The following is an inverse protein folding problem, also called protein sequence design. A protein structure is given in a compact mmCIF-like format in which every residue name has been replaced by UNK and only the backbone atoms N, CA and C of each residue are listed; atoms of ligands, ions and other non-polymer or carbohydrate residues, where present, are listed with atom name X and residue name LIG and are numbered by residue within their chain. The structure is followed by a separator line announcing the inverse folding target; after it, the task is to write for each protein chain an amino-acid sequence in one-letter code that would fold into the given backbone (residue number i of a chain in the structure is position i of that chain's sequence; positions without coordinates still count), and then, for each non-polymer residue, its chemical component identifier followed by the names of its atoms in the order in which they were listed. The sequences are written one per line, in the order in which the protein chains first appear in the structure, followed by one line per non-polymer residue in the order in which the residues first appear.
data_IF_789008885082
#
_entry.id   IF_789008885082
#
_cell.length_a   1.000
_cell.length_b   1.000
_cell.length_c   1.000
_cell.angle_alpha   90.00
_cell.angle_beta   90.00
_cell.angle_gamma   90.00
#
_symmetry.space_group_name_H-M   'P 1'
#
loop_
_entity.id
_entity.type
_entity.pdbx_description
1 polymer ?
#
# COMPACT_ATOMS: atom_id res chain seq x y z
N UNK A 1 4.48 -11.63 -15.98
CA UNK A 1 5.19 -11.96 -17.05
C UNK A 1 4.90 -13.51 -16.91
N UNK A 2 4.02 -14.48 -17.82
CA UNK A 2 4.13 -15.85 -17.46
C UNK A 2 5.73 -16.56 -17.85
N UNK A 3 6.32 -16.46 -18.26
CA UNK A 3 7.50 -16.77 -18.31
C UNK A 3 8.04 -16.52 -17.25
N UNK A 4 8.86 -16.03 -16.45
CA UNK A 4 8.77 -15.57 -15.53
C UNK A 4 8.79 -16.69 -14.32
N UNK A 5 7.21 -16.34 -14.04
CA UNK A 5 6.44 -17.36 -13.38
C UNK A 5 6.51 -19.20 -13.48
N UNK A 6 6.38 -19.32 -14.88
CA UNK A 6 6.99 -20.65 -15.04
C UNK A 6 8.28 -20.70 -15.45
N UNK A 7 9.63 -20.00 -14.61
CA UNK A 7 10.73 -20.41 -14.97
C UNK A 7 10.92 -20.59 -13.15
N UNK A 8 10.18 -19.51 -12.33
CA UNK A 8 10.12 -19.99 -10.81
C UNK A 8 8.79 -20.87 -10.16
N UNK A 9 8.32 -21.35 -10.74
CA UNK A 9 6.78 -21.88 -10.54
C UNK A 9 7.24 -22.76 -8.84
N UNK A 10 8.52 -23.23 -8.56
CA UNK A 10 9.23 -24.01 -7.09
C UNK A 10 9.36 -23.06 -6.22
N UNK A 11 9.00 -21.58 -6.64
CA UNK A 11 9.28 -21.21 -5.38
C UNK A 11 8.57 -20.99 -4.41
N UNK A 12 8.82 -21.32 -2.82
CA UNK A 12 8.06 -21.33 -1.81
C UNK A 12 7.46 -20.03 -0.86
N UNK A 13 6.36 -20.60 -1.32
CA UNK A 13 5.33 -19.32 -0.92
C UNK A 13 4.78 -19.58 0.78
N UNK A 14 4.77 -18.87 1.72
CA UNK A 14 3.43 -18.94 2.74
C UNK A 14 2.99 -18.25 2.71
N UNK A 15 1.25 -18.54 2.84
CA UNK A 15 0.28 -18.00 2.94
C UNK A 15 -0.79 -18.20 4.42
N UNK A 16 -0.76 -17.28 4.63
CA UNK A 16 -2.37 -16.95 5.65
C UNK A 16 -3.14 -16.08 5.58
N UNK A 17 -4.60 -16.39 5.60
CA UNK A 17 -6.05 -15.72 5.62
C UNK A 17 -6.17 -15.05 7.39
N UNK A 18 -5.31 -15.45 8.08
CA UNK A 18 -5.66 -14.99 9.91
C UNK A 18 -6.36 -15.29 9.97
N UNK A 19 -7.75 -16.47 9.97
CA UNK A 19 -8.95 -17.03 10.39
C UNK A 19 -9.74 -16.17 9.18
N UNK A 20 -9.28 -15.62 8.16
CA UNK A 20 -10.22 -14.95 7.30
C UNK A 20 -10.74 -15.68 6.12
N UNK A 21 -11.33 -14.62 5.19
CA UNK A 21 -12.14 -16.06 4.03
C UNK A 21 -11.04 -15.91 2.87
N UNK A 22 -10.08 -14.98 2.31
CA UNK A 22 -8.97 -15.32 1.85
C UNK A 22 -8.60 -16.67 1.61
N UNK A 23 -8.88 -17.78 2.11
CA UNK A 23 -8.85 -18.99 2.85
C UNK A 23 -9.12 -20.00 1.11
N UNK A 24 -10.26 -19.67 1.04
CA UNK A 24 -10.97 -19.89 -0.18
C UNK A 24 -10.28 -19.52 -1.87
N UNK A 25 -9.99 -18.84 -1.77
CA UNK A 25 -9.59 -18.40 -2.76
C UNK A 25 -8.10 -18.18 -3.32
N UNK A 26 -7.12 -17.70 -2.08
CA UNK A 26 -6.43 -17.17 -2.51
C UNK A 26 -4.86 -18.54 -3.42
N UNK A 27 -5.15 -19.97 -2.17
CA UNK A 27 -4.00 -20.80 -2.12
C UNK A 27 -4.41 -20.93 -3.79
N UNK A 28 -5.58 -21.00 -4.12
CA UNK A 28 -6.26 -21.95 -5.61
C UNK A 28 -5.64 -21.06 -6.42
N UNK A 29 -5.78 -19.54 -6.25
CA UNK A 29 -5.75 -18.43 -7.13
C UNK A 29 -4.10 -18.46 -7.70
N UNK A 30 -3.34 -18.36 -6.49
CA UNK A 30 -1.70 -18.81 -6.94
C UNK A 30 -1.38 -20.18 -7.37
N UNK A 31 -2.40 -21.27 -7.23
CA UNK A 31 -1.95 -22.40 -8.19
C UNK A 31 -2.18 -21.96 -9.50
N UNK A 32 -3.73 -21.46 -9.71
CA UNK A 32 -3.61 -21.41 -11.09
C UNK A 32 -3.23 -20.30 -11.67
N UNK A 33 -2.45 -19.54 -11.15
CA UNK A 33 -1.31 -18.58 -11.69
C UNK A 33 0.20 -19.33 -11.94
N UNK A 34 0.42 -20.61 -11.51
CA UNK A 34 1.54 -21.12 -11.86
C UNK A 34 2.21 -21.74 -11.02
N UNK A 35 2.33 -21.21 -10.01
CA UNK A 35 2.95 -21.64 -8.44
C UNK A 35 2.71 -22.97 -7.65
N UNK A 36 3.60 -23.71 -7.60
CA UNK A 36 3.21 -24.89 -7.36
C UNK A 36 3.71 -24.98 -5.59
N UNK A 37 4.60 -24.64 -5.21
CA UNK A 37 4.82 -24.57 -3.61
C UNK A 37 3.73 -23.47 -2.51
N UNK A 38 2.96 -23.70 -2.61
CA UNK A 38 2.48 -22.87 -1.82
C UNK A 38 1.86 -23.08 -0.83
N UNK A 39 2.18 -22.89 0.54
CA UNK A 39 2.09 -23.61 2.08
C UNK A 39 1.05 -22.22 2.70
N UNK A 40 0.53 -23.02 3.39
CA UNK A 40 -0.31 -22.52 4.42
C UNK A 40 -0.26 -22.66 5.91
N UNK A 41 -0.10 -21.56 6.81
CA UNK A 41 -0.20 -21.97 7.92
C UNK A 41 -1.76 -22.44 8.73
N UNK A 42 -1.46 -23.88 8.94
CA UNK A 42 -3.27 -24.46 9.09
C UNK A 42 -3.84 -24.13 10.54
N UNK A 43 -3.14 -24.15 11.84
CA UNK A 43 -3.99 -23.33 12.55
C UNK A 43 -4.94 -21.76 11.88
N UNK A 44 -4.50 -20.93 11.26
CA UNK A 44 -4.98 -19.90 10.84
C UNK A 44 -5.97 -19.88 10.03
N UNK A 45 -6.02 -21.38 8.77
CA UNK A 45 -6.51 -21.87 8.24
C UNK A 45 -8.31 -21.74 8.09
N UNK A 46 -9.03 -21.89 9.10
CA UNK A 46 -10.25 -21.87 10.25
C UNK A 46 -10.64 -20.53 9.73
N UNK A 47 -11.63 -20.49 9.61
CA UNK A 47 -12.41 -19.48 9.49
C UNK A 47 -13.43 -18.86 11.28
N UNK A 48 -12.56 -18.27 11.79
CA UNK A 48 -13.20 -18.22 13.13
C UNK A 48 -13.24 -16.48 13.44
N UNK A 49 -13.72 -15.72 14.10
CA UNK A 49 -14.45 -14.80 14.12
C UNK A 49 -13.86 -13.88 15.32
N UNK A 50 -13.66 -15.32 16.25
CA UNK A 50 -12.82 -14.52 17.77
C UNK A 50 -11.30 -14.35 17.52
N UNK A 51 -10.33 -14.87 16.02
CA UNK A 51 -9.40 -14.95 15.83
C UNK A 51 -8.59 -15.28 16.88
N UNK A 52 -8.37 -16.37 17.34
CA UNK A 52 -7.86 -17.00 18.52
C UNK A 52 -6.07 -17.03 18.16
N UNK A 53 -5.43 -17.00 17.14
CA UNK A 53 -4.25 -17.51 17.10
C UNK A 53 -3.32 -15.34 17.25
N UNK A 54 -4.17 -14.45 17.00
CA UNK A 54 -3.76 -13.62 16.94
C UNK A 54 -4.43 -11.75 17.77
N UNK A 55 -3.63 -11.18 18.22
CA UNK A 55 -4.47 -9.86 18.98
C UNK A 55 -5.56 -9.08 18.51
N UNK A 56 -4.96 -8.64 16.97
CA UNK A 56 -5.81 -7.81 16.14
C UNK A 56 -5.25 -8.88 14.67
N UNK A 57 -6.49 -9.40 13.53
CA UNK A 57 -6.15 -10.08 12.68
C UNK A 57 -5.87 -8.78 11.04
N UNK A 58 -4.87 -7.99 11.62
CA UNK A 58 -4.54 -6.86 10.74
C UNK A 58 -3.33 -7.34 10.29
N UNK A 59 -3.09 -7.30 8.68
CA UNK A 59 -1.67 -7.89 8.34
C UNK A 59 -0.92 -6.90 8.27
N UNK A 60 -0.86 -5.66 8.80
CA UNK A 60 0.09 -4.84 9.30
C UNK A 60 0.94 -4.88 10.45
N UNK A 61 0.31 -5.92 11.00
CA UNK A 61 0.77 -6.23 12.57
C UNK A 61 2.24 -7.64 12.60
N UNK A 62 3.36 -7.15 12.75
CA UNK A 62 4.08 -8.13 12.88
C UNK A 62 3.79 -9.91 13.48
N UNK A 63 2.77 -9.12 14.61
CA UNK A 63 2.46 -10.46 15.17
C UNK A 63 1.57 -11.08 14.51
N UNK A 64 0.93 -10.80 14.04
CA UNK A 64 -0.08 -11.57 12.96
C UNK A 64 0.41 -12.22 11.75
N UNK A 65 1.54 -11.88 11.38
CA UNK A 65 2.35 -12.66 10.30
C UNK A 65 3.35 -13.52 11.23
N UNK A 66 3.18 -13.54 12.45
CA UNK A 66 4.85 -14.21 13.37
C UNK A 66 4.77 -15.39 12.95
N UNK A 67 3.19 -16.58 12.79
CA UNK A 67 3.31 -18.17 12.29
C UNK A 67 3.96 -18.46 11.75
N UNK A 68 3.36 -17.20 9.89
CA UNK A 68 3.59 -17.87 8.87
C UNK A 68 4.98 -17.33 8.47
N UNK A 69 5.98 -16.28 9.14
CA UNK A 69 7.12 -16.07 9.25
C UNK A 69 7.83 -17.13 9.98
N UNK A 70 7.52 -17.82 10.90
CA UNK A 70 8.10 -19.04 11.24
C UNK A 70 8.38 -20.45 10.17
N UNK A 71 6.75 -20.07 10.46
CA UNK A 71 6.54 -21.81 8.99
C UNK A 71 7.63 -21.29 7.74
N UNK A 72 7.90 -20.25 7.40
CA UNK A 72 8.72 -19.88 6.02
C UNK A 72 10.15 -20.09 6.45
N UNK A 73 10.54 -20.11 7.88
CA UNK A 73 12.00 -20.08 8.44
C UNK A 73 12.32 -21.66 8.40
N UNK A 74 11.37 -22.15 8.54
CA UNK A 74 11.24 -24.00 8.78
C UNK A 74 11.35 -24.71 7.58
N UNK A 75 11.23 -24.09 6.29
CA UNK A 75 10.61 -24.69 5.14
C UNK A 75 11.62 -23.93 4.08
N UNK A 76 12.36 -22.85 4.91
CA UNK A 76 13.04 -21.70 3.86
C UNK A 76 13.02 -21.48 2.31
N UNK A 77 11.43 -20.62 3.02
CA UNK A 77 10.45 -19.71 2.03
C UNK A 77 10.77 -18.57 1.30
N UNK A 78 10.67 -18.08 0.67
CA UNK A 78 11.10 -17.17 -0.20
C UNK A 78 10.11 -15.75 0.15
N UNK A 79 9.32 -16.08 0.48
CA UNK A 79 7.82 -14.95 0.65
C UNK A 79 6.67 -15.21 1.65
N UNK A 80 6.71 -14.69 2.22
CA UNK A 80 5.40 -14.57 3.30
C UNK A 80 3.96 -13.58 2.94
N UNK A 81 2.59 -13.92 2.71
CA UNK A 81 1.99 -13.36 2.18
C UNK A 81 0.65 -13.84 3.63
N UNK A 82 0.35 -12.42 4.09
CA UNK A 82 -0.75 -12.45 4.55
C UNK A 82 -2.25 -11.50 3.83
N UNK A 83 -3.14 -11.68 4.16
CA UNK A 83 -4.61 -11.22 3.88
C UNK A 83 -5.22 -10.72 5.21
N UNK A 84 -6.23 -9.96 5.36
CA UNK A 84 -7.14 -9.39 6.10
C UNK A 84 -8.12 -10.45 6.19
N UNK A 85 -9.16 -10.07 7.43
CA UNK A 85 -10.35 -10.98 7.11
C UNK A 85 -11.22 -11.50 6.18
N UNK A 86 -11.36 -10.08 5.65
CA UNK A 86 -12.79 -9.55 4.24
C UNK A 86 -11.84 -10.05 3.02
N UNK A 87 -10.41 -10.53 3.04
CA UNK A 87 -9.66 -10.54 2.00
C UNK A 87 -9.49 -9.37 0.75
N UNK A 88 -9.17 -7.74 1.31
CA UNK A 88 -8.99 -6.89 0.21
C UNK A 88 -7.50 -6.15 1.12
N UNK A 89 -7.10 -6.53 1.59
CA UNK A 89 -5.85 -5.74 2.29
C UNK A 89 -4.90 -7.44 2.03
N UNK A 90 -3.24 -7.19 1.82
CA UNK A 90 -2.24 -7.75 1.84
C UNK A 90 -0.84 -7.47 2.42
N UNK A 91 -0.57 -7.79 3.51
CA UNK A 91 0.84 -8.12 4.20
C UNK A 91 1.45 -8.78 3.70
N UNK A 92 3.40 -8.16 3.36
CA UNK A 92 4.14 -9.34 3.12
C UNK A 92 5.36 -8.99 3.97
N UNK A 93 5.58 -10.28 4.04
CA UNK A 93 7.32 -10.36 4.58
C UNK A 93 8.46 -11.37 3.95
N UNK A 94 9.66 -10.20 3.28
CA UNK A 94 10.59 -11.17 2.25
C UNK A 94 11.91 -11.20 3.83
N UNK A 95 13.05 -11.62 3.06
CA UNK A 95 14.32 -11.96 3.40
C UNK A 95 14.98 -10.45 3.00
N UNK A 96 15.47 -9.86 3.76
CA UNK A 96 16.84 -8.61 3.57
C UNK A 96 17.98 -9.36 2.90
N UNK A 97 18.83 -8.53 2.67
CA UNK A 97 20.22 -9.03 2.10
C UNK A 97 21.24 -9.78 3.61
N UNK A 98 20.62 -9.62 4.46
CA UNK A 98 21.07 -10.13 6.03
C UNK A 98 20.37 -11.43 6.08
N UNK A 99 19.80 -12.22 5.18
CA UNK A 99 18.67 -13.13 5.46
C UNK A 99 17.87 -12.99 6.47
N UNK A 100 17.45 -11.91 7.12
CA UNK A 100 16.48 -11.62 8.18
C UNK A 100 15.35 -10.90 7.52
N UNK A 101 14.19 -11.69 8.09
CA UNK A 101 12.65 -11.23 7.68
C UNK A 101 12.32 -10.21 8.24
N UNK A 102 12.05 -9.43 7.11
CA UNK A 102 11.61 -8.25 7.14
C UNK A 102 9.90 -7.85 6.39
N UNK A 103 8.92 -7.22 7.11
CA UNK A 103 7.73 -6.48 6.79
C UNK A 103 7.70 -5.60 5.77
N UNK A 104 7.13 -5.63 4.64
CA UNK A 104 7.00 -4.66 3.77
C UNK A 104 5.78 -3.80 3.83
N UNK A 105 5.77 -2.67 4.48
CA UNK A 105 4.65 -2.02 4.60
C UNK A 105 3.99 -1.71 2.86
N UNK A 106 2.59 -1.18 3.30
CA UNK A 106 2.12 -0.89 2.12
C UNK A 106 2.00 0.08 1.23
N UNK A 107 2.91 1.29 1.39
CA UNK A 107 3.47 2.51 0.82
C UNK A 107 4.47 1.68 0.04
N UNK A 108 5.37 0.27 0.37
CA UNK A 108 6.57 0.08 0.19
C UNK A 108 6.12 -1.15 -1.59
N UNK A 109 4.92 -1.44 -0.72
CA UNK A 109 3.98 -2.53 -1.44
C UNK A 109 3.51 -1.96 -2.56
N UNK A 110 2.64 -1.34 -2.35
CA UNK A 110 1.84 -0.12 -3.46
C UNK A 110 3.16 0.56 -4.32
N UNK A 111 4.30 0.73 -4.10
CA UNK A 111 5.27 1.02 -5.29
C UNK A 111 5.93 -0.52 -5.88
N UNK A 112 6.22 -1.31 -5.33
CA UNK A 112 6.84 -2.14 -6.20
C UNK A 112 5.92 -3.02 -7.35
N UNK A 113 3.86 -2.82 -6.51
CA UNK A 113 3.50 -3.01 -8.05
C UNK A 113 3.17 -1.88 -8.96
N UNK A 114 3.69 -0.94 -8.39
CA UNK A 114 2.88 0.05 -9.85
C UNK A 114 4.12 0.10 -10.60
N UNK A 115 5.39 0.10 -10.14
CA UNK A 115 6.82 0.13 -10.99
C UNK A 115 6.62 -1.04 -11.65
N UNK A 116 6.39 -2.46 -11.35
CA UNK A 116 6.13 -3.95 -11.47
C UNK A 116 5.18 -3.79 -13.18
N UNK A 117 3.97 -3.23 -12.81
CA UNK A 117 3.03 -3.10 -13.69
C UNK A 117 3.50 -1.90 -14.24
N UNK A 118 4.01 -0.94 -14.47
CA UNK A 118 4.54 -0.23 -15.37
C UNK A 118 5.52 -0.44 -16.30
N UNK A 119 6.01 -0.96 -15.82
CA UNK A 119 7.92 -1.52 -16.60
C UNK A 119 7.17 -2.83 -17.36
N UNK A 120 6.09 -4.12 -17.06
CA UNK A 120 5.67 -4.60 -17.89
C UNK A 120 5.15 -3.99 -19.25
N UNK A 121 3.83 -3.12 -18.90
CA UNK A 121 3.01 -2.13 -19.83
C UNK A 121 4.08 -1.64 -20.90
N UNK A 122 5.38 -1.04 -20.38
CA UNK A 122 5.90 -0.55 -20.86
C UNK A 122 6.73 -1.03 -22.26
N UNK A 123 7.24 -2.85 -21.80
CA UNK A 123 7.42 -3.60 -22.35
C UNK A 123 6.91 -3.92 -23.20
N UNK A 124 5.60 -4.80 -23.23
CA UNK A 124 4.77 -4.98 -24.15
C UNK A 124 3.75 -4.14 -25.04
N UNK A 125 3.88 -2.54 -24.81
CA UNK A 125 3.86 -1.62 -25.90
C UNK A 125 2.45 -1.17 -25.52
N UNK A 126 1.70 -1.53 -24.35
CA UNK A 126 0.33 -1.50 -23.64
C UNK A 126 0.48 -0.19 -23.52
N UNK A 127 0.99 1.06 -23.38
CA UNK A 127 1.07 2.42 -22.54
C UNK A 127 0.64 3.22 -23.94
N UNK A 128 -0.26 3.43 -24.01
CA UNK A 128 -1.24 5.08 -25.41
C UNK A 128 -1.02 5.55 -24.85
N UNK A 129 -0.87 6.36 -23.92
CA UNK A 129 -1.05 7.88 -23.40
C UNK A 129 -1.96 8.19 -22.79
N UNK A 130 -3.34 7.64 -22.46
CA UNK A 130 -4.50 7.67 -21.88
C UNK A 130 -4.23 6.94 -20.54
N UNK A 131 -3.31 6.47 -20.08
CA UNK A 131 -3.41 5.53 -18.65
C UNK A 131 -3.51 6.73 -17.46
N UNK A 132 -4.34 6.16 -16.35
CA UNK A 132 -3.69 6.83 -15.29
C UNK A 132 -3.62 5.67 -14.40
N UNK A 133 -3.15 6.31 -12.77
CA UNK A 133 -3.03 5.46 -11.98
C UNK A 133 -3.80 6.33 -10.58
N UNK A 134 -4.55 6.39 -9.24
CA UNK A 134 -4.59 7.13 -8.28
C UNK A 134 -3.98 6.23 -6.86
N UNK A 135 -3.77 7.32 -6.27
CA UNK A 135 -3.29 6.69 -4.75
C UNK A 135 -4.31 7.66 -3.41
N UNK A 136 -4.29 7.40 -2.50
CA UNK A 136 -5.11 8.08 -1.52
C UNK A 136 -3.69 9.56 -1.48
N UNK A 137 -4.14 10.78 -0.69
CA UNK A 137 -3.57 12.08 -0.50
C UNK A 137 -1.99 11.75 0.51
N UNK A 138 -2.22 10.74 0.96
CA UNK A 138 -1.73 9.92 2.56
C UNK A 138 -0.44 9.05 2.08
N UNK A 139 -0.84 8.26 0.88
CA UNK A 139 -0.06 7.42 0.08
C UNK A 139 1.64 8.18 0.05
N UNK A 140 2.81 7.22 -0.58
CA UNK A 140 3.89 7.86 -0.64
C UNK A 140 3.27 8.69 -2.00
N UNK A 141 4.53 9.63 -1.97
CA UNK A 141 4.43 10.45 -3.09
C UNK A 141 5.70 9.85 -4.06
N UNK A 142 6.06 8.56 -3.91
CA UNK A 142 7.41 7.82 -4.70
C UNK A 142 6.59 7.36 -5.50
N UNK A 143 5.00 6.76 -5.34
CA UNK A 143 4.40 6.45 -6.62
C UNK A 143 4.19 7.36 -7.67
N UNK A 144 3.73 8.90 -7.42
CA UNK A 144 3.73 9.39 -8.30
C UNK A 144 5.30 10.16 -9.07
N UNK A 145 6.18 9.40 -8.22
CA UNK A 145 7.13 10.08 -8.94
C UNK A 145 7.49 8.57 -10.08
N UNK A 146 7.13 7.65 -9.65
CA UNK A 146 7.34 6.22 -10.92
C UNK A 146 6.26 6.51 -11.68
N UNK A 147 4.75 7.13 -11.68
CA UNK A 147 3.92 7.48 -12.66
C UNK A 147 4.60 8.56 -13.53
N UNK A 148 5.29 9.71 -13.33
CA UNK A 148 5.75 10.49 -13.48
C UNK A 148 6.80 10.72 -14.41
N UNK A 149 7.54 9.29 -13.87
CA UNK A 149 9.02 9.05 -14.82
C UNK A 149 8.43 8.51 -16.54
N UNK A 150 7.40 7.38 -15.93
CA UNK A 150 6.46 6.84 -17.26
C UNK A 150 5.60 7.67 -18.05
N UNK A 151 5.44 8.89 -17.83
CA UNK A 151 4.45 9.89 -18.51
C UNK A 151 3.23 9.27 -18.29
N UNK A 152 2.72 8.78 -16.81
CA UNK A 152 1.37 8.39 -16.55
C UNK A 152 1.21 8.72 -15.50
N UNK A 153 -0.74 9.76 -15.93
CA UNK A 153 -1.17 10.72 -14.86
C UNK A 153 -1.13 10.06 -13.54
N UNK A 154 -1.18 10.37 -12.76
CA UNK A 154 -1.15 9.94 -11.31
C UNK A 154 -2.54 11.14 -10.48
N UNK A 155 -2.94 10.54 -9.77
CA UNK A 155 -4.31 11.59 -9.40
C UNK A 155 -4.16 11.23 -8.29
N UNK A 156 -4.73 12.32 -7.19
CA UNK A 156 -4.75 12.33 -5.64
C UNK A 156 -6.43 11.91 -5.29
N UNK A 157 -6.84 10.97 -4.42
CA UNK A 157 -8.11 11.08 -3.53
C UNK A 157 -7.87 11.22 -2.45
N UNK A 158 -8.63 11.44 -1.53
CA UNK A 158 -9.07 10.98 -0.19
C UNK A 158 -9.09 9.44 -0.04
N UNK A 159 -8.37 9.03 1.50
CA UNK A 159 -8.11 7.58 1.91
C UNK A 159 -9.74 7.23 2.34
N UNK A 160 -10.10 6.15 1.46
CA UNK A 160 -11.13 5.23 1.11
C UNK A 160 -11.22 4.01 -0.01
N UNK A 161 -11.10 3.48 -0.16
CA UNK A 161 -11.41 2.86 -1.87
C UNK A 161 -12.42 3.36 -2.71
N UNK A 162 -13.24 4.06 -2.07
CA UNK A 162 -14.67 4.37 -2.59
C UNK A 162 -14.19 5.26 -3.28
N UNK A 163 -13.38 6.60 -3.32
CA UNK A 163 -12.41 7.45 -3.73
C UNK A 163 -11.90 7.05 -4.94
N UNK A 164 -10.83 6.08 -4.96
CA UNK A 164 -10.03 5.14 -5.82
C UNK A 164 -11.41 4.75 -6.99
N UNK A 165 -12.17 4.46 -6.43
CA UNK A 165 -13.39 3.34 -7.41
C UNK A 165 -14.39 4.72 -7.66
N UNK A 166 -14.32 5.94 -7.37
CA UNK A 166 -14.85 7.15 -7.91
C UNK A 166 -14.18 8.17 -9.13
N UNK A 167 -13.14 8.19 -9.14
CA UNK A 167 -11.59 8.48 -10.09
C UNK A 167 -11.89 7.71 -11.11
N UNK A 168 -11.87 6.32 -10.83
CA UNK A 168 -12.00 4.83 -12.05
C UNK A 168 -13.57 5.56 -12.76
N UNK A 169 -14.71 5.94 -12.09
CA UNK A 169 -15.98 5.58 -12.72
C UNK A 169 -16.06 7.02 -13.39
N UNK A 170 -15.48 8.17 -12.95
CA UNK A 170 -15.11 9.17 -13.45
C UNK A 170 -14.70 9.68 -14.98
N UNK A 171 -13.59 8.52 -15.31
CA UNK A 171 -12.72 8.17 -16.46
C UNK A 171 -12.98 7.00 -17.52
N UNK A 172 -14.07 6.64 -17.06
CA UNK A 172 -14.58 5.00 -17.49
C UNK A 172 -15.10 5.36 -19.13
N UNK A 173 -14.56 4.65 -20.27
CA UNK A 173 -14.64 5.08 -21.62
C UNK A 173 -13.45 5.66 -21.94
N UNK A 174 -13.10 6.74 -21.12
CA UNK A 174 -11.92 8.21 -21.86
C UNK A 174 -10.92 7.29 -21.25
N UNK A 175 -10.65 7.14 -20.13
CA UNK A 175 -9.03 6.96 -20.15
C UNK A 175 -8.98 5.48 -19.20
N UNK A 176 -7.60 4.56 -19.66
CA UNK A 176 -7.86 3.43 -18.74
C UNK A 176 -6.71 3.17 -17.29
N UNK A 177 -7.77 2.81 -16.41
CA UNK A 177 -6.96 2.91 -15.45
C UNK A 177 -6.11 1.64 -15.05
N UNK A 178 -4.80 1.41 -14.78
CA UNK A 178 -3.88 1.01 -13.98
C UNK A 178 -3.16 -0.08 -13.19
N UNK A 179 -3.34 1.37 -12.12
CA UNK A 179 -3.28 0.47 -10.63
C UNK A 179 -3.61 1.77 -9.73
N UNK A 180 -3.62 1.13 -8.54
CA UNK A 180 -3.75 2.12 -7.16
C UNK A 180 -3.76 1.32 -6.21
N UNK A 181 -3.59 2.60 -5.20
CA UNK A 181 -3.74 1.95 -3.59
C UNK A 181 -3.24 2.90 -2.67
N UNK A 182 -3.91 2.29 -1.28
CA UNK A 182 -3.72 3.03 -0.16
C UNK A 182 -2.48 2.42 0.55
N UNK A 183 -1.65 3.10 1.28
CA UNK A 183 -0.85 3.04 2.49
C UNK A 183 -1.39 1.50 3.23
N UNK A 184 -2.96 1.77 3.64
CA UNK A 184 -2.96 0.26 4.21
C UNK A 184 -3.20 -0.77 3.84
N UNK A 185 -2.15 -1.09 3.12
CA UNK A 185 -1.98 -2.33 1.95
C UNK A 185 -3.14 -3.11 1.24
N UNK A 186 -3.78 -1.68 0.61
CA UNK A 186 -5.18 -1.95 -0.11
C UNK A 186 -4.83 -1.73 -1.81
N UNK A 187 -4.61 -2.89 -2.42
CA UNK A 187 -4.40 -2.15 -4.16
C UNK A 187 -5.52 -3.24 -5.01
N UNK A 188 -5.47 -2.06 -5.73
CA UNK A 188 -6.20 -3.04 -7.05
C UNK A 188 -5.48 -2.20 -8.19
N UNK A 189 -5.03 -3.60 -9.03
CA UNK A 189 -4.77 -3.60 -10.55
C UNK A 189 -5.79 -3.72 -11.57
N UNK A 190 -6.09 -2.98 -12.37
CA UNK A 190 -6.53 -2.54 -13.32
C UNK A 190 -7.87 -2.34 -13.09
N UNK A 191 -9.46 -2.44 -13.59
CA UNK A 191 -10.31 -1.56 -13.54
C UNK A 191 -11.64 -3.04 -13.79
N UNK A 192 -11.39 -4.29 -13.00
CA UNK A 192 -12.28 -5.54 -13.24
C UNK A 192 -13.13 -5.51 -11.77
N UNK A 193 -12.59 -4.85 -10.87
CA UNK A 193 -13.55 -4.71 -10.03
C UNK A 193 -13.57 -3.15 -9.00
N UNK A 194 -13.91 -3.17 -8.27
CA UNK A 194 -14.21 -1.51 -7.77
C UNK A 194 -14.06 -1.61 -6.40
N UNK A 195 -12.78 -2.20 -5.90
CA UNK A 195 -12.62 -2.49 -4.67
C UNK A 195 -11.12 -3.01 -4.67
N UNK A 196 -10.38 -3.03 -3.26
CA UNK A 196 -9.43 -3.67 -2.54
C UNK A 196 -9.37 -4.79 -3.27
N UNK A 197 -8.43 -5.68 -3.76
CA UNK A 197 -8.89 -7.30 -3.92
C UNK A 197 -7.28 -8.15 -3.65
N UNK A 198 -7.12 -8.38 -2.38
CA UNK A 198 -6.51 -9.15 -1.93
C UNK A 198 -6.12 -10.76 -3.03
N UNK A 199 -6.70 -11.15 -3.40
CA UNK A 199 -6.69 -12.76 -4.25
C UNK A 199 -6.22 -11.95 -5.54
N UNK A 200 -6.11 -11.02 -6.43
CA UNK A 200 -5.31 -10.62 -7.63
C UNK A 200 -3.91 -9.83 -6.89
N UNK A 201 -3.94 -9.00 -5.90
CA UNK A 201 -3.03 -8.65 -5.20
C UNK A 201 -1.86 -10.10 -4.50
N UNK A 202 -2.25 -10.43 -4.41
CA UNK A 202 -1.30 -11.68 -3.93
C UNK A 202 -0.58 -12.27 -4.88
N UNK A 203 -1.48 -12.29 -5.96
CA UNK A 203 -1.04 -13.21 -7.38
C UNK A 203 -0.15 -12.04 -8.09
N UNK A 204 -0.46 -10.96 -7.99
CA UNK A 204 0.46 -10.10 -8.57
C UNK A 204 1.78 -9.95 -8.24
N UNK A 205 2.24 -10.15 -6.33
CA UNK A 205 2.99 -10.53 -5.45
C UNK A 205 4.27 -10.99 -5.59
N UNK A 206 3.31 -12.17 -5.95
CA UNK A 206 4.18 -13.45 -6.31
C UNK A 206 5.22 -13.11 -7.47
N UNK A 207 4.02 -12.64 -8.29
CA UNK A 207 4.75 -12.67 -9.56
C UNK A 207 5.92 -11.39 -10.17
N UNK A 208 5.74 -10.53 -9.27
CA UNK A 208 6.89 -9.36 -8.75
C UNK A 208 7.94 -10.17 -8.12
N UNK A 209 7.89 -11.33 -7.30
CA UNK A 209 9.00 -11.86 -6.54
C UNK A 209 9.73 -13.06 -7.33
N UNK A 210 8.68 -12.91 -8.62
CA UNK A 210 9.19 -14.48 -9.37
C UNK A 210 9.92 -13.72 -10.49
N UNK A 211 9.15 -12.63 -10.81
CA UNK A 211 10.35 -11.70 -11.86
C UNK A 211 11.36 -11.46 -11.73
N UNK A 212 11.50 -10.67 -10.29
CA UNK A 212 12.90 -10.18 -9.70
C UNK A 212 13.68 -11.22 -9.67
N UNK A 213 13.57 -12.30 -9.11
CA UNK A 213 14.26 -13.46 -8.97
C UNK A 213 15.08 -13.83 -10.34
N UNK A 214 13.63 -13.56 -11.82
CA UNK A 214 14.23 -14.06 -12.87
C UNK A 214 15.66 -13.23 -13.79
N UNK A 215 15.08 -11.83 -12.71
CA UNK A 215 16.42 -10.80 -13.02
C UNK A 215 17.48 -10.88 -12.20
N UNK A 216 17.26 -11.68 -11.16
CA UNK A 216 18.59 -12.05 -10.02
C UNK A 216 18.61 -11.06 -9.03
N UNK A 217 17.42 -10.90 -8.60
CA UNK A 217 17.52 -9.83 -7.55
C UNK A 217 16.02 -10.67 -6.32
N UNK A 218 16.41 -10.73 -5.29
CA UNK A 218 15.54 -10.83 -4.21
C UNK A 218 14.28 -9.60 -4.49
N UNK A 219 13.17 -10.00 -3.75
CA UNK A 219 12.30 -8.99 -3.72
C UNK A 219 12.57 -7.22 -2.98
N UNK A 220 13.22 -8.01 -1.93
CA UNK A 220 13.93 -6.86 -1.21
C UNK A 220 14.92 -6.02 -2.00
N UNK A 221 15.61 -6.68 -2.74
CA UNK A 221 16.28 -5.88 -3.73
C UNK A 221 16.10 -4.84 -4.60
N UNK A 222 14.98 -5.65 -5.25
CA UNK A 222 14.13 -4.78 -5.88
C UNK A 222 13.33 -3.46 -5.45
N UNK A 223 12.83 -3.66 -4.19
CA UNK A 223 12.74 -2.51 -3.65
C UNK A 223 14.03 -1.77 -3.20
N UNK A 224 14.93 -1.89 -3.16
CA UNK A 224 16.45 -1.15 -3.00
C UNK A 224 16.67 -0.48 -4.43
N UNK A 225 16.47 -1.27 -5.36
CA UNK A 225 16.71 -0.72 -6.55
C UNK A 225 15.96 0.77 -7.00
N UNK A 226 14.49 0.14 -6.88
CA UNK A 226 13.35 1.50 -6.92
C UNK A 226 13.86 2.67 -5.98
N UNK A 227 14.19 2.76 -4.72
CA UNK A 227 14.60 3.98 -4.63
C UNK A 227 15.83 4.21 -4.95
N UNK A 228 16.59 3.76 -5.48
CA UNK A 228 18.01 4.22 -6.05
C UNK A 228 17.48 4.70 -7.06
N UNK A 229 16.49 4.50 -8.05
CA UNK A 229 16.48 4.64 -8.89
C UNK A 229 15.08 5.83 -8.83
N UNK A 230 14.62 5.58 -8.04
CA UNK A 230 13.72 7.38 -8.03
C UNK A 230 13.65 8.15 -6.00
N UNK A 231 14.79 8.07 -6.18
CA UNK A 231 14.82 8.07 -4.36
C UNK A 231 14.13 7.50 -2.98
N UNK A 232 15.12 7.61 -2.08
CA UNK A 232 14.50 7.23 -0.95
C UNK A 232 13.70 7.83 0.03
N UNK A 233 12.41 6.95 0.25
CA UNK A 233 11.22 7.38 0.91
C UNK A 233 11.54 6.08 2.17
N UNK A 234 11.02 6.94 3.17
CA UNK A 234 11.25 6.35 4.51
C UNK A 234 9.61 6.45 5.23
N UNK A 235 8.81 5.62 4.93
CA UNK A 235 7.24 6.21 5.63
C UNK A 235 7.48 4.99 6.73
N UNK A 236 6.57 5.91 7.75
CA UNK A 236 6.15 5.68 8.66
C UNK A 236 4.69 6.25 9.68
N UNK A 237 4.02 5.45 10.40
CA UNK A 237 2.98 5.56 11.00
C UNK A 237 2.56 5.66 12.28
N UNK A 238 2.12 6.91 12.72
CA UNK A 238 2.35 6.84 14.17
C UNK A 238 0.21 7.00 14.39
N UNK A 239 0.10 5.69 15.52
CA UNK A 239 -1.33 5.71 16.18
C UNK A 239 -1.36 6.14 17.27
N UNK A 240 -2.02 7.35 17.56
CA UNK A 240 -2.87 7.42 18.71
C UNK A 240 -4.30 7.42 19.05
N UNK A 241 -4.27 6.25 20.31
CA UNK A 241 -5.25 5.63 20.13
C UNK A 241 -5.81 6.67 21.79
N UNK A 242 -7.01 7.18 21.65
CA UNK A 242 -7.49 8.04 23.00
C UNK A 242 -8.85 7.17 22.90
N UNK A 243 -9.20 5.73 23.80
CA UNK A 243 -10.58 5.24 24.28
C UNK A 243 -11.60 6.58 24.60
N UNK A 244 -12.86 6.10 24.66
CA UNK A 244 -14.34 6.44 25.11
C UNK A 244 -14.85 7.73 24.51
N UNK A 245 -15.42 8.65 25.05
CA UNK A 245 -15.92 10.05 24.68
C UNK A 245 -14.80 10.70 24.96
N UNK A 246 -14.68 10.66 26.04
CA UNK A 246 -13.00 12.01 26.61
C UNK A 246 -12.29 12.15 25.41
N UNK A 247 -11.83 10.47 24.58
CA UNK A 247 -10.96 10.36 23.82
C UNK A 247 -10.92 11.03 22.56
N UNK A 248 -12.64 11.29 22.10
CA UNK A 248 -12.75 11.66 21.18
C UNK A 248 -13.06 12.89 20.95
N UNK A 249 -12.89 13.53 22.38
CA UNK A 249 -13.35 14.82 22.18
C UNK A 249 -11.71 15.49 21.94
N UNK A 250 -10.28 14.99 23.00
CA UNK A 250 -9.18 14.80 23.02
C UNK A 250 -8.50 14.95 21.48
N UNK A 251 -9.07 14.14 20.79
CA UNK A 251 -8.72 13.97 19.40
C UNK A 251 -9.17 15.43 18.53
N UNK A 252 -10.62 15.48 18.45
CA UNK A 252 -10.88 17.06 17.75
C UNK A 252 -10.30 17.82 18.59
N UNK A 253 -10.04 18.08 19.70
CA UNK A 253 -9.00 19.14 20.25
C UNK A 253 -7.44 19.56 19.78
N UNK A 254 -6.84 17.74 19.37
CA UNK A 254 -5.82 18.02 18.84
C UNK A 254 -6.07 18.52 17.07
N UNK A 255 -6.79 18.13 16.59
CA UNK A 255 -6.98 18.49 15.16
C UNK A 255 -7.34 20.32 15.06
N UNK A 256 -8.10 20.49 16.21
CA UNK A 256 -8.25 22.15 16.23
C UNK A 256 -7.02 22.88 16.33
N UNK A 257 -6.06 22.34 16.85
CA UNK A 257 -4.67 22.94 17.79
C UNK A 257 -3.99 22.87 16.77
N UNK A 258 -3.96 21.71 15.89
CA UNK A 258 -3.02 21.64 14.48
C UNK A 258 -3.14 22.16 13.96
N UNK A 259 -4.62 23.02 13.68
CA UNK A 259 -4.41 24.38 12.54
C UNK A 259 -4.34 25.43 13.13
N UNK A 260 -4.91 25.51 14.19
CA UNK A 260 -4.78 27.23 14.79
C UNK A 260 -2.97 27.34 14.84
N UNK A 261 -2.62 26.14 15.29
CA UNK A 261 -0.97 26.46 15.37
C UNK A 261 -0.28 25.45 14.59
N UNK A 262 -0.44 25.62 13.25
CA UNK A 262 0.32 24.84 12.17
C UNK A 262 2.04 24.94 13.10
N UNK A 263 2.68 23.94 12.76
CA UNK A 263 3.99 23.65 12.38
C UNK A 263 4.89 24.49 11.95
N UNK A 264 6.18 25.32 12.04
CA UNK A 264 6.67 25.70 11.00
C UNK A 264 8.17 25.17 10.95
N UNK A 265 8.41 23.68 11.26
CA UNK A 265 9.12 22.97 11.28
C UNK A 265 9.13 21.34 11.67
N UNK A 266 9.74 20.72 11.15
CA UNK A 266 9.35 19.21 11.22
C UNK A 266 10.33 18.77 11.44
N UNK A 267 10.72 17.59 11.91
CA UNK A 267 12.26 16.82 12.18
C UNK A 267 13.27 17.49 11.28
N UNK A 268 13.57 19.03 12.11
CA UNK A 268 14.75 20.07 11.57
C UNK A 268 14.44 20.84 10.26
N UNK A 269 13.80 20.36 9.62
CA UNK A 269 13.04 21.64 8.51
C UNK A 269 12.38 21.81 8.14
N UNK A 270 12.13 22.76 7.48
CA UNK A 270 11.19 24.07 7.53
C UNK A 270 9.91 23.71 6.94
N UNK A 271 8.62 24.15 7.14
CA UNK A 271 7.39 23.70 6.65
C UNK A 271 7.64 25.10 5.28
N UNK A 272 7.34 24.20 4.08
CA UNK A 272 6.82 25.19 3.19
C UNK A 272 5.76 25.27 2.57
N UNK A 273 4.73 24.45 3.03
CA UNK A 273 3.37 24.23 2.61
C UNK A 273 2.39 23.50 3.37
N UNK A 274 1.57 23.85 3.93
CA UNK A 274 0.14 23.33 5.09
C UNK A 274 -1.09 22.87 3.88
N UNK A 275 -1.53 22.17 4.11
CA UNK A 275 -2.66 21.93 3.76
C UNK A 275 -4.42 21.17 4.35
N UNK A 276 -5.23 22.73 4.28
CA UNK A 276 -6.11 22.06 5.26
C UNK A 276 -7.70 21.81 4.53
N UNK A 277 -7.49 20.43 4.53
CA UNK A 277 -8.66 19.89 3.36
C UNK A 277 -10.09 20.29 4.04
N UNK A 278 -10.26 20.16 5.10
CA UNK A 278 -12.03 20.69 5.89
C UNK A 278 -11.65 22.37 5.23
N UNK A 279 -11.23 23.01 4.70
CA UNK A 279 -11.05 24.63 4.35
C UNK A 279 -10.88 23.97 3.33
N UNK A 280 -10.47 23.35 2.36
CA UNK A 280 -10.17 23.28 0.99
C UNK A 280 -8.86 24.16 0.53
N UNK A 281 -7.92 24.69 1.41
CA UNK A 281 -7.29 25.69 1.41
C UNK A 281 -5.84 25.22 1.49
N UNK A 282 -4.72 25.40 0.91
CA UNK A 282 -3.16 25.60 0.95
C UNK A 282 -2.95 26.59 1.30
N UNK A 283 -1.63 27.04 2.01
CA UNK A 283 -0.73 28.50 2.30
C UNK A 283 0.46 27.51 2.52
N UNK A 284 1.19 28.37 1.58
CA UNK A 284 2.69 28.21 1.35
C UNK A 284 3.68 28.96 2.76
N UNK A 285 4.71 29.08 2.63
CA UNK A 285 5.26 29.78 3.78
C UNK A 285 6.13 31.53 3.46
N UNK A 286 5.68 31.76 2.31
CA UNK A 286 5.12 33.15 2.47
C UNK A 286 3.93 33.50 2.95
N UNK A 287 2.67 32.78 3.09
CA UNK A 287 1.55 33.03 3.48
C UNK A 287 0.13 33.19 2.41
N UNK A 288 1.20 33.22 0.89
CA UNK A 288 -0.07 32.81 0.15
C UNK A 288 -0.56 31.54 0.14
N UNK A 289 -2.52 31.99 -0.07
CA UNK A 289 -3.54 31.19 -0.06
C UNK A 289 -3.89 30.53 -1.25
N UNK A 290 -4.09 29.42 -1.83
CA UNK A 290 -4.74 28.82 -2.99
C UNK A 290 -5.66 27.75 -2.66
N UNK A 291 -6.73 27.58 -3.27
CA UNK A 291 -7.88 26.56 -3.15
C UNK A 291 -7.13 25.52 -3.61
N UNK A 292 -7.30 24.23 -2.89
CA UNK A 292 -7.31 22.26 -3.19
C UNK A 292 -8.54 21.96 -3.90
N UNK A 293 -8.23 21.16 -4.87
CA UNK A 293 -9.25 20.53 -6.47
C UNK A 293 -9.17 19.58 -5.77
N UNK A 294 -9.98 19.35 -4.78
CA UNK A 294 -10.54 17.68 -4.27
C UNK A 294 -12.56 18.32 -3.73
N UNK A 295 -12.96 16.64 -4.09
CA UNK A 295 -14.24 16.81 -4.46
C UNK A 295 -15.40 17.53 -3.18
N UNK A 296 -14.77 17.62 -2.06
CA UNK A 296 -15.83 17.50 -0.57
C UNK A 296 -14.59 18.13 0.29
N UNK A 297 -15.15 18.70 1.77
CA UNK A 297 -14.49 19.15 2.66
C UNK A 297 -13.68 17.58 3.52
N UNK A 298 -12.76 17.16 4.06
CA UNK A 298 -12.57 16.15 5.02
C UNK A 298 -11.22 16.63 5.66
N UNK A 299 -11.48 16.29 6.98
CA UNK A 299 -11.01 16.20 8.35
C UNK A 299 -9.03 15.58 8.21
N UNK A 300 -8.86 16.46 7.48
CA UNK A 300 -7.46 15.96 7.52
C UNK A 300 -6.61 17.30 7.28
N UNK A 301 -4.99 17.26 7.48
CA UNK A 301 -3.97 18.21 7.37
C UNK A 301 -3.09 17.78 7.06
N UNK A 302 -2.28 18.06 5.94
CA UNK A 302 -0.85 18.30 5.91
C UNK A 302 0.09 19.04 6.12
N UNK A 303 1.41 18.93 5.92
CA UNK A 303 2.70 19.60 5.69
C UNK A 303 3.46 18.99 5.17
N UNK A 304 4.30 19.97 4.15
CA UNK A 304 5.40 19.40 3.33
C UNK A 304 6.36 20.49 3.55
N UNK A 305 7.27 19.78 3.86
CA UNK A 305 8.62 20.42 4.34
C UNK A 305 9.59 20.77 3.16
N UNK A 306 10.82 21.44 3.08
CA UNK A 306 11.65 21.99 2.26
C UNK A 306 12.45 20.72 1.98
N UNK A 307 12.62 19.83 2.60
CA UNK A 307 13.43 18.56 2.37
C UNK A 307 12.69 17.22 1.55
N UNK A 308 11.65 17.68 1.18
CA UNK A 308 10.41 16.81 0.62
C UNK A 308 9.87 16.26 1.60
N UNK A 309 9.85 16.06 2.65
CA UNK A 309 9.26 14.87 3.35
C UNK A 309 7.39 15.81 3.94
N UNK A 310 6.61 14.60 3.88
CA UNK A 310 5.02 14.97 4.40
C UNK A 310 4.62 14.05 5.38
N UNK A 311 3.94 14.98 5.99
CA UNK A 311 3.40 14.52 7.52
C UNK A 311 1.58 14.93 7.27
N UNK A 312 0.84 14.09 6.86
CA UNK A 312 -0.19 13.59 7.39
C UNK A 312 -0.61 13.63 8.62
N UNK A 313 -1.70 14.42 9.14
CA UNK A 313 -2.89 13.98 10.30
C UNK A 313 -4.18 14.12 10.07
N UNK A 314 -5.04 13.03 10.51
CA UNK A 314 -6.32 12.71 10.43
C UNK A 314 -6.80 11.87 11.52
N UNK A 315 -7.91 12.03 11.57
CA UNK A 315 -8.62 11.43 12.85
C UNK A 315 -9.07 10.16 12.12
N UNK A 316 -9.12 8.84 12.81
CA UNK A 316 -9.70 7.92 12.35
C UNK A 316 -11.21 7.91 12.96
N UNK A 317 -12.32 7.30 12.33
CA UNK A 317 -13.32 7.54 12.46
C UNK A 317 -13.86 5.81 12.89
N UNK A 318 -12.84 4.64 12.76
CA UNK A 318 -13.18 2.92 12.63
C UNK A 318 -12.70 2.79 13.65
N UNK A 319 -11.40 3.18 14.30
CA UNK A 319 -10.71 2.64 15.32
C UNK A 319 -10.63 3.34 16.37
#
# INVERSE_FOLDING_TARGET
DPAAIARHKDMKIVYTPIHGTGMMLIPRALKMWGFENVFTVPEQMVKDGNFPTVVSPNPENAEALSMAVNLAKEIDAELVMASDPDADRVGIACKDDKGEWVLINGNQTCMMYLYYILTQYKQLGKIKGNEFCVKTIVTTELIKKIADKNNIEMLDCYTGFKWIAREIRLREGKKKYIGGGEESYGFLAEDFVRDKDAVSACCLIAEVAAWAKDNGKSLYQLLLDIYVEYGFSKEFTVNVVKPGKSGAEEIKAMMENFRANPPKELGGSKVILSKDYKTLKQTDDKGNVTAIDMPEPSNVLQYFTEDGSKVSVRPSGTE
#
